data_IF_550144631262
#
_entry.id   IF_550144631262
#
_cell.length_a   1.000
_cell.length_b   1.000
_cell.length_c   1.000
_cell.angle_alpha   90.00
_cell.angle_beta   90.00
_cell.angle_gamma   90.00
#
_symmetry.space_group_name_H-M   'P 1'
#
loop_
_entity.id
_entity.type
_entity.pdbx_description
1 polymer ?
#
# COMPACT_ATOMS: atom_id res chain seq x y z
N UNK A 1 9.60 24.02 17.80
CA UNK A 1 8.33 23.78 17.14
C UNK A 1 8.45 23.12 15.95
N UNK A 2 7.05 22.50 15.86
CA UNK A 2 6.56 21.65 14.99
C UNK A 2 6.26 22.68 13.72
N UNK A 3 6.99 22.15 12.42
CA UNK A 3 6.49 23.28 11.50
C UNK A 3 4.93 22.90 10.51
N UNK A 4 4.12 23.56 11.10
CA UNK A 4 2.65 23.23 10.46
C UNK A 4 2.62 23.28 8.98
N UNK A 5 3.67 23.80 7.93
CA UNK A 5 3.84 23.44 7.25
C UNK A 5 4.68 22.17 6.39
N UNK A 6 5.11 21.33 7.94
CA UNK A 6 6.25 20.39 7.24
C UNK A 6 4.86 19.32 6.80
N UNK A 7 6.04 18.64 5.87
CA UNK A 7 4.71 17.04 5.15
C UNK A 7 4.15 16.30 6.10
N UNK A 8 3.00 15.91 6.54
CA UNK A 8 2.09 14.70 7.29
C UNK A 8 3.06 13.93 7.27
N UNK A 9 3.90 13.05 7.87
CA UNK A 9 4.33 11.85 7.81
C UNK A 9 3.61 10.73 7.43
N UNK A 10 2.10 10.65 8.02
CA UNK A 10 0.77 9.90 7.55
C UNK A 10 0.34 9.91 6.35
N UNK A 11 0.60 9.39 5.49
CA UNK A 11 -0.19 9.12 4.29
C UNK A 11 -1.72 9.59 4.29
N UNK A 12 -1.83 10.65 3.12
CA UNK A 12 -3.16 10.83 2.93
C UNK A 12 -3.94 9.94 2.02
N UNK A 13 -3.16 9.46 0.81
CA UNK A 13 -3.80 8.45 0.01
C UNK A 13 -3.23 7.50 -0.46
N UNK A 14 -3.72 6.32 -1.04
CA UNK A 14 -2.47 5.79 -2.01
C UNK A 14 -2.67 5.83 -3.57
N UNK A 15 -1.82 5.64 -3.99
CA UNK A 15 -1.82 6.02 -5.37
C UNK A 15 -0.88 4.58 -6.04
N UNK A 16 -2.06 3.52 -6.71
CA UNK A 16 -1.95 2.67 -7.33
C UNK A 16 -1.18 2.47 -9.14
N UNK A 17 -0.19 1.90 -9.41
CA UNK A 17 0.50 1.99 -10.80
C UNK A 17 0.24 0.60 -11.55
N UNK A 18 -0.70 0.55 -12.24
CA UNK A 18 -1.06 -0.99 -12.69
C UNK A 18 -1.47 -0.51 -14.19
N UNK A 19 -0.50 -2.06 -14.77
CA UNK A 19 -0.34 -2.40 -15.84
C UNK A 19 0.86 -2.10 -16.88
N UNK A 20 0.28 -2.00 -18.08
CA UNK A 20 1.70 -1.86 -19.18
C UNK A 20 1.25 0.17 -19.33
N UNK A 21 0.31 0.18 -19.27
CA UNK A 21 -0.25 1.67 -19.45
C UNK A 21 -0.18 2.82 -18.24
N UNK A 22 0.62 2.35 -17.21
CA UNK A 22 0.93 2.78 -16.06
C UNK A 22 -0.60 3.61 -15.54
N UNK A 23 -1.67 2.81 -15.72
CA UNK A 23 -2.82 3.48 -15.36
C UNK A 23 -3.04 3.86 -13.26
N UNK A 24 -2.92 4.91 -13.55
CA UNK A 24 -2.77 5.76 -11.87
C UNK A 24 -4.34 5.81 -11.06
N UNK A 25 -4.58 4.92 -10.14
CA UNK A 25 -6.04 4.64 -9.40
C UNK A 25 -5.51 5.19 -8.08
N UNK A 26 -6.21 6.68 -7.53
CA UNK A 26 -5.70 6.77 -6.66
C UNK A 26 -7.06 6.99 -5.33
N UNK A 27 -6.83 6.39 -3.88
CA UNK A 27 -7.65 5.65 -2.79
C UNK A 27 -7.44 6.66 -2.14
N UNK A 28 -8.58 7.27 -1.30
CA UNK A 28 -8.16 8.17 -0.32
C UNK A 28 -7.84 7.21 1.07
N UNK A 29 -6.96 7.51 2.27
CA UNK A 29 -6.79 6.12 3.02
C UNK A 29 -7.67 7.89 4.13
N UNK A 30 -7.85 8.79 4.36
CA UNK A 30 -8.33 9.04 5.16
C UNK A 30 -9.75 8.78 5.83
N UNK A 31 -9.85 8.62 6.87
CA UNK A 31 -10.72 8.34 7.67
C UNK A 31 -10.74 6.60 7.45
N UNK A 32 -10.02 6.08 7.25
CA UNK A 32 -9.29 4.45 6.85
C UNK A 32 -8.41 4.29 7.72
N UNK A 33 -9.07 3.04 9.05
CA UNK A 33 -8.10 2.44 9.73
C UNK A 33 -7.58 1.33 9.17
N UNK A 34 -7.79 0.35 8.04
CA UNK A 34 -7.07 -0.61 7.70
C UNK A 34 -7.45 -0.07 6.27
N UNK A 35 -6.97 -0.82 5.44
CA UNK A 35 -7.42 -0.99 3.65
C UNK A 35 -6.62 -2.24 3.38
N UNK A 36 -7.88 -3.40 2.76
CA UNK A 36 -6.80 -4.71 2.61
C UNK A 36 -6.90 -4.51 0.77
N UNK A 37 -5.83 -4.93 0.07
CA UNK A 37 -5.21 -4.78 -0.81
C UNK A 37 -5.36 -6.35 -1.22
N UNK A 38 -5.51 -6.61 -2.41
CA UNK A 38 -5.74 -7.85 -3.71
C UNK A 38 -6.61 -8.17 -4.30
N UNK A 39 -6.79 -9.40 -5.02
CA UNK A 39 -7.43 -9.49 -6.22
C UNK A 39 -8.91 -10.15 -5.92
N UNK A 40 -9.16 -10.45 -4.60
CA UNK A 40 -10.54 -10.29 -4.09
C UNK A 40 -11.55 -8.77 -4.51
N UNK A 41 -12.52 -9.26 -5.41
CA UNK A 41 -14.10 -8.00 -5.39
C UNK A 41 -13.95 -7.94 -3.58
N UNK A 42 -14.27 -8.56 -3.05
CA UNK A 42 -14.38 -7.87 -1.20
C UNK A 42 -12.64 -6.93 -1.06
N UNK A 43 -11.84 -6.84 -1.17
CA UNK A 43 -10.61 -5.91 -0.38
C UNK A 43 -11.42 -4.80 -0.94
N UNK A 44 -10.42 -3.89 -0.35
CA UNK A 44 -10.81 -2.39 -0.19
C UNK A 44 -10.31 -1.88 -1.49
N UNK A 45 -8.82 -2.31 -2.13
CA UNK A 45 -8.41 -2.22 -3.04
C UNK A 45 -8.41 -3.03 -4.09
N UNK A 46 -9.26 -3.44 -5.29
CA UNK A 46 -9.30 -4.42 -6.20
C UNK A 46 -8.24 -4.09 -7.65
N UNK A 47 -6.73 -5.73 -7.38
CA UNK A 47 -6.09 -5.05 -8.24
C UNK A 47 -5.70 -6.82 -9.43
N UNK A 48 -5.64 -6.23 -10.37
CA UNK A 48 -5.71 -7.53 -11.74
C UNK A 48 -4.47 -7.69 -11.92
N UNK A 49 -3.50 -7.91 -10.60
CA UNK A 49 -1.95 -8.31 -11.65
C UNK A 49 -2.32 -9.48 -10.92
N UNK A 50 -2.00 -10.68 -11.88
CA UNK A 50 -1.98 -12.34 -11.67
C UNK A 50 -0.71 -12.78 -10.81
N UNK A 51 -0.32 -11.93 -10.12
CA UNK A 51 0.38 -12.41 -9.08
C UNK A 51 0.26 -12.32 -7.56
N UNK A 52 -0.57 -11.09 -7.35
CA UNK A 52 -1.06 -11.39 -6.44
C UNK A 52 -2.15 -12.28 -5.76
N UNK A 53 -2.22 -12.03 -4.69
CA UNK A 53 -2.99 -13.42 -3.94
C UNK A 53 -4.45 -12.37 -3.85
N UNK A 54 -5.26 -13.28 -3.80
CA UNK A 54 -6.92 -13.02 -3.06
C UNK A 54 -7.15 -11.55 -2.15
N UNK A 55 -6.49 -11.80 -1.05
CA UNK A 55 -6.02 -11.22 0.17
C UNK A 55 -4.51 -11.41 0.41
N UNK A 56 -3.92 -9.94 0.01
CA UNK A 56 -2.44 -9.57 -0.12
C UNK A 56 -1.70 -9.71 0.66
N UNK A 57 -2.11 -7.88 0.94
CA UNK A 57 -1.72 -7.42 2.16
C UNK A 57 -2.25 -6.51 2.91
N UNK A 58 -2.51 -5.81 3.54
CA UNK A 58 -3.34 -5.05 4.40
C UNK A 58 -2.43 -3.62 4.76
N UNK A 59 -3.12 -2.81 5.32
CA UNK A 59 -2.12 -0.96 5.48
C UNK A 59 -3.04 -1.02 6.76
N UNK A 60 -2.26 -0.92 7.71
CA UNK A 60 -3.11 -0.16 8.71
C UNK A 60 -2.59 1.01 9.40
N UNK A 61 -3.76 1.61 9.69
CA UNK A 61 -3.67 3.21 10.28
C UNK A 61 -2.63 3.09 11.33
N UNK A 62 -1.64 3.99 12.09
CA UNK A 62 -0.74 4.25 12.75
C UNK A 62 -0.69 5.67 13.56
N UNK A 63 0.10 6.09 14.44
CA UNK A 63 0.17 7.47 14.97
C UNK A 63 1.05 7.97 13.83
N UNK A 64 2.15 7.42 13.14
CA UNK A 64 3.14 7.63 12.42
C UNK A 64 3.19 7.35 11.12
N UNK A 65 1.85 6.57 10.59
CA UNK A 65 2.22 6.13 9.35
C UNK A 65 1.28 5.20 9.25
N UNK A 66 1.20 3.96 7.94
CA UNK A 66 0.43 2.83 7.89
C UNK A 66 1.71 1.72 8.02
N UNK A 67 0.94 0.59 8.96
CA UNK A 67 1.94 -0.57 8.70
C UNK A 67 1.22 -1.41 7.79
N UNK A 68 2.10 -2.09 7.15
CA UNK A 68 2.11 -2.85 5.92
C UNK A 68 2.36 -4.12 6.06
N UNK A 69 1.69 -4.85 5.88
CA UNK A 69 1.32 -6.68 6.74
C UNK A 69 1.35 -7.63 5.37
N UNK A 70 1.74 -8.46 4.86
CA UNK A 70 2.05 -9.46 4.08
C UNK A 70 0.70 -10.41 4.81
N UNK A 71 -0.42 -10.82 4.11
CA UNK A 71 -1.44 -11.70 4.17
C UNK A 71 -1.09 -13.13 4.09
N UNK A 72 -0.01 -13.31 4.44
CA UNK A 72 0.59 -15.25 3.49
C UNK A 72 0.21 -14.70 2.18
N UNK A 73 1.01 -14.27 1.60
CA UNK A 73 0.68 -13.72 -0.09
C UNK A 73 1.36 -14.87 -0.39
N UNK A 74 1.78 -15.45 -1.81
CA UNK A 74 2.20 -16.30 -2.50
C UNK A 74 3.76 -15.91 -3.30
N UNK A 75 3.19 -14.85 -3.72
CA UNK A 75 4.61 -14.20 -4.11
C UNK A 75 5.01 -13.14 -3.08
N UNK A 76 4.66 -12.86 -2.15
CA UNK A 76 5.19 -11.62 -1.38
C UNK A 76 5.09 -10.41 -1.69
N UNK A 77 5.18 -9.65 -0.50
CA UNK A 77 4.67 -8.05 -0.77
C UNK A 77 6.27 -7.32 -0.65
N UNK A 78 6.93 -6.61 -1.95
CA UNK A 78 8.33 -6.00 -1.81
C UNK A 78 8.12 -4.35 -1.21
N UNK A 79 8.92 -4.02 -0.66
CA UNK A 79 9.57 -3.11 0.18
C UNK A 79 10.98 -2.37 -0.22
N UNK A 80 11.13 -1.62 -1.51
CA UNK A 80 12.68 -1.60 -1.83
C UNK A 80 13.31 -2.33 -2.28
N UNK A 81 12.44 -3.47 -3.10
CA UNK A 81 12.58 -4.50 -3.97
C UNK A 81 13.28 -5.85 -3.25
N UNK A 82 12.78 -5.72 -1.98
CA UNK A 82 13.11 -7.27 -1.33
C UNK A 82 11.69 -7.38 -0.44
N UNK A 83 11.25 -8.54 -0.15
CA UNK A 83 10.33 -9.31 0.09
C UNK A 83 10.14 -9.23 1.61
N UNK A 84 8.68 -8.41 2.11
CA UNK A 84 8.61 -8.55 3.48
C UNK A 84 8.35 -9.46 4.36
N UNK A 85 9.12 -9.67 5.59
CA UNK A 85 9.14 -11.12 5.93
C UNK A 85 8.27 -10.40 7.54
N UNK A 86 7.94 -9.22 7.66
CA UNK A 86 7.19 -9.20 8.93
C UNK A 86 7.06 -7.76 8.78
N UNK A 87 5.80 -7.24 9.59
CA UNK A 87 4.85 -5.81 9.09
C UNK A 87 5.92 -4.85 9.41
N UNK A 88 5.91 -3.85 8.54
CA UNK A 88 6.86 -2.85 7.59
C UNK A 88 5.89 -1.53 8.08
N UNK A 89 6.62 -0.24 9.13
CA UNK A 89 5.64 1.44 9.10
C UNK A 89 5.88 1.62 8.05
N UNK A 90 5.18 2.25 7.10
CA UNK A 90 5.20 3.02 5.94
C UNK A 90 5.13 4.28 6.13
N UNK A 91 5.50 5.40 5.51
CA UNK A 91 5.07 6.50 5.95
C UNK A 91 4.55 7.46 4.52
N UNK A 92 4.98 8.54 4.73
CA UNK A 92 4.27 9.87 3.24
C UNK A 92 5.58 9.07 2.22
N UNK A 93 5.40 9.29 1.05
CA UNK A 93 6.43 9.21 -0.40
C UNK A 93 6.91 7.88 0.09
N UNK A 94 6.40 7.02 0.35
CA UNK A 94 7.40 5.65 0.53
C UNK A 94 6.31 4.99 -0.08
N UNK A 95 7.20 3.54 -1.45
CA UNK A 95 6.32 2.96 -2.19
C UNK A 95 6.58 1.00 -1.70
N UNK A 96 5.84 0.24 -1.82
CA UNK A 96 6.06 -1.34 -1.93
C UNK A 96 5.16 -1.91 -3.34
N UNK A 97 5.35 -2.97 -3.35
CA UNK A 97 5.20 -3.77 -5.12
C UNK A 97 4.40 -4.61 -4.80
N UNK A 98 3.75 -5.22 -5.43
CA UNK A 98 3.13 -6.44 -5.42
C UNK A 98 3.13 -6.76 -6.52
N UNK A 99 3.93 -8.21 -7.29
CA UNK A 99 3.92 -8.51 -8.56
C UNK A 99 4.31 -7.15 -9.60
N UNK A 100 3.57 -6.56 -10.79
CA UNK A 100 4.50 -5.45 -11.45
C UNK A 100 3.37 -4.65 -10.87
N UNK A 101 2.53 -4.55 -9.80
CA UNK A 101 2.13 -2.87 -9.51
C UNK A 101 2.90 -2.66 -8.61
N UNK A 102 2.96 -1.44 -8.89
CA UNK A 102 3.63 -0.32 -7.56
C UNK A 102 2.51 0.63 -7.04
N UNK A 103 2.78 0.62 -5.65
CA UNK A 103 1.84 1.48 -4.60
C UNK A 103 2.69 2.57 -4.12
N UNK A 104 2.06 4.19 -4.21
CA UNK A 104 2.43 5.01 -3.78
C UNK A 104 1.74 5.64 -2.63
N UNK A 105 2.25 5.76 -1.13
CA UNK A 105 1.86 6.57 -0.66
C UNK A 105 1.69 8.01 -0.31
N UNK A 106 0.83 8.97 -0.63
CA UNK A 106 1.36 10.24 -0.67
C UNK A 106 0.40 11.17 0.47
#
# INVERSE_FOLDING_TARGET
MADKNAPSEVPSALKVSAGPEFKLIETSLQKRDSVVIGRAPDCDVVIQDLKASRRHCQLTRKAEGFLLEDLGSRNGTLVNGSRIMQPILLKANQTFQIGDTMFYLG
#
